data_IF_592575266699
#
_entry.id   IF_592575266699
#
_cell.length_a   1.000
_cell.length_b   1.000
_cell.length_c   1.000
_cell.angle_alpha   90.00
_cell.angle_beta   90.00
_cell.angle_gamma   90.00
#
_symmetry.space_group_name_H-M   'P 1'
#
loop_
_entity.id
_entity.type
_entity.pdbx_description
1 polymer ?
#
# COMPACT_ATOMS: atom_id res chain seq x y z
N UNK A 1 -11.56 38.03 22.18
CA UNK A 1 -12.20 37.43 21.03
C UNK A 1 -11.50 37.24 20.01
N UNK A 2 -10.09 37.70 19.58
CA UNK A 2 -9.35 37.27 18.42
C UNK A 2 -8.76 36.14 18.88
N UNK A 3 -8.38 35.37 19.67
CA UNK A 3 -7.40 34.06 20.28
C UNK A 3 -7.82 32.63 20.00
N UNK A 4 -8.88 32.44 19.65
CA UNK A 4 -10.12 31.72 19.59
C UNK A 4 -10.07 31.10 17.94
N UNK A 5 -9.84 31.89 16.91
CA UNK A 5 -9.80 31.78 15.51
C UNK A 5 -8.58 31.89 15.09
N UNK A 6 -7.10 32.12 15.84
CA UNK A 6 -5.90 31.92 15.45
C UNK A 6 -6.15 30.52 15.66
N UNK A 7 -6.17 29.80 16.81
CA UNK A 7 -5.83 28.03 17.40
C UNK A 7 -6.82 27.40 16.40
N UNK A 8 -7.97 27.67 16.06
CA UNK A 8 -9.03 26.88 15.46
C UNK A 8 -8.26 26.75 13.44
N UNK A 9 -7.80 27.91 13.51
CA UNK A 9 -7.01 27.70 11.84
C UNK A 9 -5.73 26.87 11.68
N UNK A 10 -5.05 26.92 12.91
CA UNK A 10 -4.03 26.26 13.06
C UNK A 10 -4.27 24.72 13.08
N UNK A 11 -5.41 24.56 13.84
CA UNK A 11 -5.58 23.17 14.07
C UNK A 11 -6.41 22.50 12.91
N UNK A 12 -7.12 23.40 12.51
CA UNK A 12 -7.87 22.88 10.82
C UNK A 12 -6.54 22.72 9.58
N UNK A 13 -5.68 23.91 9.47
CA UNK A 13 -4.26 23.44 8.46
C UNK A 13 -3.63 21.91 9.14
N UNK A 14 -3.39 21.86 10.49
CA UNK A 14 -2.77 20.79 10.89
C UNK A 14 -3.62 19.76 10.58
N UNK A 15 -4.53 19.52 10.57
CA UNK A 15 -5.76 18.02 9.97
C UNK A 15 -5.49 17.79 8.91
N UNK A 16 -5.93 19.22 7.75
CA UNK A 16 -6.05 18.89 6.32
C UNK A 16 -4.46 18.99 5.41
N UNK A 17 -3.64 18.75 6.52
CA UNK A 17 -1.93 18.50 6.02
C UNK A 17 -2.07 16.93 5.86
N UNK A 18 -2.06 16.42 7.26
CA UNK A 18 -2.23 15.21 7.58
C UNK A 18 -3.09 14.44 6.80
N UNK A 19 -4.43 14.90 6.75
CA UNK A 19 -4.82 14.38 5.49
C UNK A 19 -4.92 14.14 3.91
N UNK A 20 -3.88 15.45 3.79
CA UNK A 20 -3.74 15.00 2.28
C UNK A 20 -1.89 14.05 2.50
N UNK A 21 -1.67 13.87 3.35
CA UNK A 21 -0.32 12.89 3.56
C UNK A 21 -0.72 11.21 3.31
N UNK A 22 -2.06 10.99 3.82
CA UNK A 22 -2.70 9.48 3.26
C UNK A 22 -3.06 9.27 1.98
N UNK A 23 -3.70 10.55 1.17
CA UNK A 23 -4.01 10.51 -0.06
C UNK A 23 -3.54 9.17 -1.12
N UNK A 24 -2.04 9.38 -1.60
CA UNK A 24 -1.59 8.61 -1.93
C UNK A 24 -1.67 6.79 -1.61
N UNK A 25 -1.90 6.55 -0.17
CA UNK A 25 -2.41 5.33 0.39
C UNK A 25 -3.82 4.69 -0.38
N UNK A 26 -4.42 6.16 -0.36
CA UNK A 26 -6.15 5.32 -0.45
C UNK A 26 -6.14 5.65 -1.74
N UNK A 27 -5.54 6.19 -2.92
CA UNK A 27 -5.32 5.99 -4.49
C UNK A 27 -4.75 5.00 -4.53
N UNK A 28 -3.70 4.55 -4.04
CA UNK A 28 -2.88 2.82 -4.09
C UNK A 28 -4.18 1.79 -3.94
N UNK A 29 -4.47 1.82 -2.61
CA UNK A 29 -5.59 0.87 -2.25
C UNK A 29 -6.46 0.54 -3.06
N UNK A 30 -7.03 1.87 -3.47
CA UNK A 30 -8.76 1.72 -4.61
C UNK A 30 -8.10 1.16 -6.06
N UNK A 31 -6.97 1.45 -6.27
CA UNK A 31 -6.41 1.28 -7.28
C UNK A 31 -6.40 -0.07 -7.79
N UNK A 32 -5.59 -1.17 -6.77
CA UNK A 32 -5.57 -2.53 -6.33
C UNK A 32 -7.08 -2.91 -6.03
N UNK A 33 -7.88 -2.09 -5.57
CA UNK A 33 -9.34 -3.11 -5.48
C UNK A 33 -9.81 -3.12 -7.42
N UNK A 34 -9.90 -1.71 -7.13
CA UNK A 34 -10.43 -1.51 -8.47
C UNK A 34 -9.85 -2.72 -9.70
N UNK A 35 -8.45 -2.55 -9.98
CA UNK A 35 -8.02 -3.47 -10.61
C UNK A 35 -7.98 -5.18 -10.98
N UNK A 36 -8.50 -4.96 -9.39
CA UNK A 36 -8.54 -6.50 -8.79
C UNK A 36 -9.87 -7.00 -9.08
N UNK A 37 -10.45 -6.72 -8.85
CA UNK A 37 -12.08 -6.53 -8.97
C UNK A 37 -12.96 -6.58 -10.29
N UNK A 38 -12.37 -5.69 -10.79
CA UNK A 38 -13.38 -5.25 -12.15
C UNK A 38 -12.44 -5.89 -13.76
N UNK A 39 -11.29 -6.48 -13.54
CA UNK A 39 -10.51 -7.14 -14.71
C UNK A 39 -11.04 -7.60 -15.80
N UNK A 40 -12.53 -8.21 -15.50
CA UNK A 40 -13.27 -9.03 -16.21
C UNK A 40 -13.42 -8.28 -17.33
N UNK A 41 -12.98 -6.88 -18.05
CA UNK A 41 -13.80 -6.90 -19.28
C UNK A 41 -12.89 -7.20 -20.70
N UNK A 42 -12.79 -8.72 -20.92
CA UNK A 42 -12.95 -9.42 -21.97
C UNK A 42 -11.10 -9.29 -23.02
N UNK A 43 -10.12 -8.53 -21.76
CA UNK A 43 -9.00 -8.14 -22.56
C UNK A 43 -7.94 -9.45 -22.05
N UNK A 44 -8.03 -10.13 -22.34
CA UNK A 44 -7.04 -11.38 -22.51
C UNK A 44 -6.04 -11.21 -23.23
N UNK A 45 -5.02 -10.02 -22.66
CA UNK A 45 -4.04 -10.01 -22.35
C UNK A 45 -2.80 -11.24 -22.78
N UNK A 46 -2.48 -11.44 -23.99
CA UNK A 46 -1.94 -13.05 -23.91
C UNK A 46 -0.81 -13.49 -23.68
N UNK A 47 -0.31 -12.66 -22.45
CA UNK A 47 1.12 -12.52 -21.38
C UNK A 47 1.23 -13.47 -21.00
N UNK A 48 2.03 -14.26 -20.67
CA UNK A 48 2.96 -15.50 -20.86
C UNK A 48 2.30 -15.81 -19.36
N UNK A 49 2.02 -17.28 -19.19
CA UNK A 49 2.27 -17.93 -17.48
C UNK A 49 2.49 -17.17 -16.60
N UNK A 50 1.67 -16.86 -15.95
CA UNK A 50 2.21 -15.76 -14.28
C UNK A 50 2.22 -14.60 -14.27
N UNK A 51 2.09 -14.15 -15.25
CA UNK A 51 1.68 -12.34 -15.64
C UNK A 51 1.30 -11.78 -14.26
N UNK A 52 0.20 -12.54 -13.82
CA UNK A 52 -1.08 -12.10 -12.88
C UNK A 52 -0.49 -11.55 -11.47
N UNK A 53 0.75 -12.84 -11.35
CA UNK A 53 1.38 -12.41 -10.20
C UNK A 53 2.74 -11.44 -9.40
N UNK A 54 3.21 -11.56 -10.80
CA UNK A 54 3.88 -10.08 -11.23
C UNK A 54 3.35 -8.74 -11.07
N UNK A 55 1.95 -8.63 -11.36
CA UNK A 55 0.99 -7.51 -11.14
C UNK A 55 0.51 -7.31 -9.85
N UNK A 56 0.08 -8.31 -9.30
CA UNK A 56 0.48 -8.71 -7.41
C UNK A 56 1.30 -8.09 -6.85
N UNK A 57 1.98 -9.14 -7.00
CA UNK A 57 3.67 -8.62 -6.41
C UNK A 57 3.78 -6.91 -6.62
N UNK A 58 3.69 -6.42 -7.53
CA UNK A 58 3.90 -5.09 -7.82
C UNK A 58 2.95 -4.21 -6.98
N UNK A 59 1.80 -4.33 -7.46
CA UNK A 59 0.79 -3.67 -6.80
C UNK A 59 1.54 -3.79 -4.60
N UNK A 60 1.32 -4.81 -4.47
CA UNK A 60 1.69 -4.73 -2.97
C UNK A 60 2.97 -4.38 -2.41
N UNK A 61 4.24 -4.03 -3.25
CA UNK A 61 5.63 -3.91 -3.24
C UNK A 61 4.86 -2.14 -3.28
N UNK A 62 4.12 -1.37 -3.96
CA UNK A 62 4.22 -0.24 -4.56
C UNK A 62 3.28 0.17 -2.75
N UNK A 63 2.23 -0.40 -2.66
CA UNK A 63 1.06 -0.14 -1.37
C UNK A 63 2.13 -0.42 0.00
N UNK A 64 2.81 -1.28 0.13
CA UNK A 64 3.59 -1.17 1.25
C UNK A 64 4.92 -0.26 1.36
N UNK A 65 5.29 0.13 0.52
CA UNK A 65 6.17 1.37 0.22
C UNK A 65 5.55 2.84 0.42
N UNK A 66 4.40 3.34 0.05
CA UNK A 66 3.64 4.29 0.32
C UNK A 66 3.23 3.91 1.69
N UNK A 67 2.39 3.11 2.37
CA UNK A 67 2.18 2.84 3.29
C UNK A 67 3.16 3.45 4.46
N UNK A 68 4.49 3.00 4.22
CA UNK A 68 5.69 3.20 5.05
C UNK A 68 6.23 4.97 4.87
N UNK A 69 6.13 5.17 3.76
CA UNK A 69 6.46 7.06 3.53
C UNK A 69 5.59 7.63 4.54
N UNK A 70 4.11 7.18 5.03
CA UNK A 70 3.19 8.04 5.80
C UNK A 70 3.50 7.55 7.09
N UNK A 71 4.49 7.20 7.46
CA UNK A 71 4.84 6.63 8.60
C UNK A 71 5.91 8.26 8.98
N UNK A 72 5.69 8.82 10.02
CA UNK A 72 6.74 9.46 10.61
C UNK A 72 8.07 9.46 11.00
N UNK A 73 9.11 9.94 10.08
CA UNK A 73 10.70 10.13 10.00
C UNK A 73 11.04 9.32 11.14
N UNK A 74 10.97 9.43 12.41
CA UNK A 74 11.14 8.64 13.91
C UNK A 74 10.47 7.30 13.90
N UNK A 75 9.54 7.04 13.11
CA UNK A 75 9.15 5.80 13.48
C UNK A 75 9.49 4.92 12.18
N UNK A 76 9.76 5.32 11.44
CA UNK A 76 9.92 4.16 9.91
C UNK A 76 10.75 3.40 10.06
N UNK A 77 11.49 3.19 11.09
CA UNK A 77 12.49 1.63 11.30
C UNK A 77 11.82 1.31 12.63
N UNK A 78 10.72 1.71 12.89
CA UNK A 78 10.42 0.35 14.16
C UNK A 78 9.68 -0.68 13.40
N UNK A 79 10.12 -1.62 14.59
CA UNK A 79 9.73 -2.80 13.91
C UNK A 79 7.82 -3.28 14.82
N UNK A 80 7.72 -2.19 15.10
CA UNK A 80 6.09 -2.41 14.97
C UNK A 80 5.00 -1.78 13.93
N UNK A 81 6.06 -0.75 13.49
CA UNK A 81 5.50 -0.06 11.74
C UNK A 81 5.43 -1.03 11.16
N UNK A 82 6.59 -1.44 11.06
CA UNK A 82 6.85 -2.79 9.99
C UNK A 82 5.91 -3.79 9.59
N UNK A 83 6.05 -4.12 11.30
CA UNK A 83 4.76 -5.62 10.98
C UNK A 83 3.73 -5.27 10.65
N UNK A 84 3.21 -4.28 11.35
CA UNK A 84 2.03 -3.05 11.14
C UNK A 84 1.48 -3.07 9.63
N UNK A 85 2.75 -2.90 9.20
CA UNK A 85 2.12 -2.95 7.48
C UNK A 85 1.99 -3.66 6.87
N UNK A 86 3.08 -5.03 6.91
CA UNK A 86 3.10 -6.07 6.60
C UNK A 86 1.92 -6.73 6.64
N UNK A 87 1.22 -6.62 7.91
CA UNK A 87 0.26 -7.53 8.62
C UNK A 87 -1.20 -6.73 7.52
N UNK A 88 -1.27 -5.50 7.54
CA UNK A 88 -2.33 -5.32 6.78
C UNK A 88 -2.16 -5.32 5.00
N UNK A 89 -1.20 -5.21 4.65
CA UNK A 89 -1.08 -5.61 3.33
C UNK A 89 -1.27 -6.99 3.40
N UNK A 90 -1.23 -7.77 3.52
CA UNK A 90 -1.06 -9.41 3.39
C UNK A 90 -2.78 -9.50 3.89
N UNK A 91 -3.74 -9.11 5.01
CA UNK A 91 -4.67 -9.23 5.19
C UNK A 91 -5.92 -9.17 4.07
N UNK A 92 -5.09 -7.26 3.55
CA UNK A 92 -5.69 -6.63 2.52
C UNK A 92 -5.66 -7.78 0.88
N UNK A 93 -4.90 -8.20 0.46
CA UNK A 93 -4.76 -9.25 0.10
C UNK A 93 -5.47 -10.54 -0.05
N UNK A 94 -5.69 -10.94 1.26
CA UNK A 94 -6.33 -12.36 1.28
C UNK A 94 -7.97 -11.68 1.38
N UNK A 95 -8.44 -10.56 1.54
CA UNK A 95 -9.65 -10.30 1.47
C UNK A 95 -10.05 -9.87 0.17
N UNK A 96 -9.27 -9.33 -0.80
CA UNK A 96 -9.54 -9.08 -1.80
C UNK A 96 -9.31 -10.80 -2.83
N UNK A 97 -8.62 -11.58 -2.46
CA UNK A 97 -9.02 -13.26 -3.20
C UNK A 97 -10.27 -13.75 -2.95
N UNK A 98 -11.18 -13.29 -1.23
CA UNK A 98 -12.30 -13.94 -0.87
C UNK A 98 -13.14 -13.16 -1.45
N UNK A 99 -12.76 -11.63 -2.30
CA UNK A 99 -13.40 -11.28 -2.41
C UNK A 99 -14.27 -11.45 -4.43
N UNK A 100 -12.86 -11.82 -4.66
CA UNK A 100 -12.85 -12.40 -6.21
C UNK A 100 -13.40 -13.62 -6.05
N UNK A 101 -13.30 -14.80 -5.22
CA UNK A 101 -13.53 -15.90 -5.41
C UNK A 101 -15.32 -15.93 -4.97
N UNK A 102 -15.80 -14.70 -4.46
CA UNK A 102 -17.00 -14.87 -4.06
C UNK A 102 -18.31 -14.48 -5.05
N UNK A 103 -17.39 -12.94 -5.48
CA UNK A 103 -18.43 -12.28 -5.84
C UNK A 103 -18.23 -11.84 -7.40
N UNK A 104 -17.16 -12.39 -8.23
CA UNK A 104 -16.42 -12.27 -9.34
C UNK A 104 -16.40 -13.41 -10.47
N UNK A 105 -17.12 -14.15 -10.45
CA UNK A 105 -17.76 -15.53 -11.38
C UNK A 105 -16.93 -14.91 -12.90
N UNK A 106 -16.36 -15.37 -13.61
CA UNK A 106 -15.56 -16.91 -13.32
C UNK A 106 -14.13 -16.45 -12.90
N UNK A 107 -13.85 -15.43 -11.78
CA UNK A 107 -12.30 -15.59 -11.28
C UNK A 107 -12.72 -16.64 -9.98
N UNK A 108 -11.70 -17.13 -10.23
CA UNK A 108 -11.01 -17.70 -8.52
C UNK A 108 -9.98 -17.46 -7.98
N UNK A 109 -10.16 -17.40 -6.42
CA UNK A 109 -9.17 -16.81 -5.41
C UNK A 109 -7.59 -17.67 -5.71
N UNK A 110 -6.82 -17.11 -6.10
CA UNK A 110 -5.55 -17.78 -6.31
C UNK A 110 -4.57 -17.68 -4.97
N UNK A 111 -4.41 -18.65 -4.21
CA UNK A 111 -3.33 -18.70 -3.08
C UNK A 111 -2.02 -18.00 -3.35
N UNK A 112 -1.44 -18.49 -4.50
CA UNK A 112 -0.08 -18.05 -5.10
C UNK A 112 -0.03 -16.43 -5.58
N UNK A 113 -1.47 -15.47 -5.98
CA UNK A 113 -1.37 -14.23 -5.61
C UNK A 113 -1.63 -13.62 -3.91
N UNK A 114 -2.34 -14.41 -3.30
CA UNK A 114 -1.76 -13.86 -1.97
C UNK A 114 -0.71 -14.23 -1.62
N UNK A 115 0.35 -15.03 -1.93
CA UNK A 115 1.33 -15.42 -1.73
C UNK A 115 2.34 -14.22 -2.66
N UNK A 116 2.17 -14.13 -3.40
CA UNK A 116 2.71 -12.66 -4.26
C UNK A 116 2.45 -11.22 -3.56
N UNK A 117 1.52 -11.24 -2.85
CA UNK A 117 1.10 -9.54 -2.53
C UNK A 117 2.11 -9.72 -1.41
N UNK A 118 1.87 -11.05 -0.49
CA UNK A 118 2.90 -10.96 0.60
C UNK A 118 4.31 -10.22 0.66
N UNK A 119 4.87 -11.71 -0.42
CA UNK A 119 6.04 -11.26 -0.62
C UNK A 119 6.39 -9.92 -1.49
N UNK A 120 5.70 -9.21 -2.27
CA UNK A 120 5.58 -7.77 -2.59
C UNK A 120 6.10 -6.96 -1.51
N UNK A 121 4.99 -7.20 -0.60
CA UNK A 121 4.62 -6.55 0.49
C UNK A 121 5.89 -6.82 1.56
N UNK A 122 6.47 -7.78 1.94
CA UNK A 122 8.02 -7.70 2.24
C UNK A 122 9.06 -6.85 1.54
N UNK A 123 9.33 -7.12 0.08
CA UNK A 123 10.57 -6.70 -0.29
C UNK A 123 10.24 -5.56 -0.68
N UNK A 124 9.07 -4.44 -0.81
CA UNK A 124 8.68 -3.11 -0.67
C UNK A 124 9.46 -2.60 0.69
N UNK A 125 8.90 -3.09 1.71
CA UNK A 125 9.60 -2.51 2.91
C UNK A 125 10.95 -2.57 3.05
N UNK A 126 11.25 -4.03 2.37
CA UNK A 126 12.94 -3.76 2.99
C UNK A 126 13.78 -2.64 1.79
N UNK A 127 13.66 -2.81 0.45
CA UNK A 127 13.74 -1.79 -0.14
C UNK A 127 13.78 -0.21 0.27
N UNK A 128 12.78 0.11 0.90
CA UNK A 128 12.39 1.60 1.30
C UNK A 128 13.76 1.34 2.42
N UNK A 129 13.17 0.56 3.79
CA UNK A 129 14.50 0.36 4.72
C UNK A 129 15.80 1.17 4.32
N UNK A 130 16.50 0.15 3.23
CA UNK A 130 17.56 0.19 2.07
C UNK A 130 17.82 1.51 2.02
N UNK A 131 17.14 2.16 1.07
CA UNK A 131 17.16 3.41 1.10
C UNK A 131 17.62 4.47 1.84
N UNK A 132 16.57 4.25 2.68
CA UNK A 132 16.63 5.17 3.89
C UNK A 132 17.56 5.39 4.73
N UNK A 133 18.66 4.02 4.87
CA UNK A 133 19.52 3.68 5.81
C UNK A 133 20.80 4.17 5.11
N UNK A 134 20.49 4.14 3.39
CA UNK A 134 21.95 4.86 2.75
C UNK A 134 22.00 6.32 3.03
N UNK A 135 20.61 7.31 2.46
CA UNK A 135 20.62 8.09 2.48
C UNK A 135 20.94 8.68 4.27
N UNK A 136 20.66 8.29 5.23
CA UNK A 136 20.88 8.48 6.34
C UNK A 136 22.63 8.67 6.84
N UNK A 137 23.31 7.73 5.72
CA UNK A 137 24.83 7.32 6.24
C UNK A 137 25.73 8.53 4.82
N UNK A 138 24.88 9.25 4.26
CA UNK A 138 25.32 10.27 2.91
C UNK A 138 25.23 11.45 3.55
N UNK A 139 24.38 11.46 4.66
CA UNK A 139 24.05 13.15 5.09
C UNK A 139 23.07 13.72 4.33
N UNK A 140 22.10 13.35 4.10
CA UNK A 140 21.20 13.70 2.85
C UNK A 140 19.88 13.81 3.58
N UNK A 141 19.58 13.42 4.96
CA UNK A 141 18.26 13.53 5.93
C UNK A 141 18.25 14.15 7.01
#
# INVERSE_FOLDING_TARGET
MRATSVSERNFKSKSVKRLVHYIPTVVVTCSIAYLSLLRETGISLPLFFGWDKVVHFTMYFVLAAVMLMNVRRDKRQSRTAVIVIFVLCTIYGGVIEILQDRFFYPRTGDWWDWAADGVGAAIGICVMLLLWNRQKKEGIS
#
